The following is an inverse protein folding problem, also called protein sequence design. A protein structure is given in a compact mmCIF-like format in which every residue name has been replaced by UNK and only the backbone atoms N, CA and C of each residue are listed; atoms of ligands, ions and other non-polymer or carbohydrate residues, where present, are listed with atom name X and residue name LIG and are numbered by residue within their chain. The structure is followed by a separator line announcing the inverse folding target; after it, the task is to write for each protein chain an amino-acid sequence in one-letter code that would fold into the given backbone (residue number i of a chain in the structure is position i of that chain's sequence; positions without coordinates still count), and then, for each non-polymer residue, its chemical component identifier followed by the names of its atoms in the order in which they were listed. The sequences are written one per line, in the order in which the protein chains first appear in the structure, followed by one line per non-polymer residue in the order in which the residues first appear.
data_IF_815710960255
#
_entry.id   IF_815710960255
#
_cell.length_a   1.000
_cell.length_b   1.000
_cell.length_c   1.000
_cell.angle_alpha   90.00
_cell.angle_beta   90.00
_cell.angle_gamma   90.00
#
_symmetry.space_group_name_H-M   'P 1'
#
loop_
_entity.id
_entity.type
_entity.pdbx_description
1 polymer ?
#
# COMPACT_ATOMS: atom_id res chain seq x y z
N UNK A 1 -0.76 19.16 23.03
CA UNK A 1 -1.31 18.18 22.15
C UNK A 1 -1.75 18.24 21.01
N UNK A 2 -2.83 19.06 20.51
CA UNK A 2 -3.54 19.15 19.06
C UNK A 2 -2.77 20.09 18.41
N UNK A 3 -1.98 21.16 18.57
CA UNK A 3 -1.21 21.90 17.95
C UNK A 3 -0.21 21.47 17.38
N UNK A 4 0.77 20.42 18.34
CA UNK A 4 1.53 19.44 17.87
C UNK A 4 1.69 18.87 17.12
N UNK A 5 0.63 18.03 16.90
CA UNK A 5 -0.17 17.25 15.78
C UNK A 5 -0.24 17.84 15.10
N UNK A 6 -1.09 19.17 14.89
CA UNK A 6 -1.24 20.09 13.47
C UNK A 6 0.13 20.73 13.05
N UNK A 7 1.10 21.14 13.75
CA UNK A 7 2.50 21.45 13.21
C UNK A 7 3.23 20.00 12.35
N UNK A 8 3.33 18.96 13.28
CA UNK A 8 3.32 17.77 12.73
C UNK A 8 3.35 17.28 11.60
N UNK A 9 1.81 17.17 11.21
CA UNK A 9 1.14 17.12 10.11
C UNK A 9 1.78 17.99 8.78
N UNK A 10 2.01 19.59 8.97
CA UNK A 10 1.62 20.17 8.52
C UNK A 10 3.45 20.07 8.34
N UNK A 11 4.40 20.00 8.82
CA UNK A 11 5.73 19.75 8.56
C UNK A 11 5.56 18.92 7.52
N UNK A 12 5.15 17.26 7.89
CA UNK A 12 5.02 16.19 7.08
C UNK A 12 4.71 16.90 5.99
N UNK A 13 3.56 17.39 5.22
CA UNK A 13 3.01 17.51 4.49
C UNK A 13 3.78 18.17 3.64
N UNK A 14 4.71 19.34 4.12
CA UNK A 14 5.02 20.26 3.46
C UNK A 14 6.63 19.12 2.47
N UNK A 15 7.18 18.35 3.84
CA UNK A 15 8.30 17.48 3.22
C UNK A 15 7.99 16.40 2.47
N UNK A 16 6.73 15.44 2.12
CA UNK A 16 6.53 14.87 1.07
C UNK A 16 5.99 15.52 -0.12
N UNK A 17 5.72 16.98 -0.18
CA UNK A 17 5.70 17.59 -1.26
C UNK A 17 6.88 17.70 -2.14
N UNK A 18 8.01 18.61 -1.35
CA UNK A 18 9.42 18.33 -1.83
C UNK A 18 9.85 17.46 -2.31
N UNK A 19 9.39 15.98 -1.83
CA UNK A 19 9.81 14.83 -2.20
C UNK A 19 9.47 14.89 -3.80
N UNK A 20 8.38 14.82 -3.60
CA UNK A 20 7.59 14.69 -5.17
C UNK A 20 8.05 15.36 -6.02
N UNK A 21 8.50 16.80 -5.83
CA UNK A 21 9.08 17.55 -6.48
C UNK A 21 10.19 17.12 -7.36
N UNK A 22 11.02 16.25 -6.39
CA UNK A 22 12.71 15.70 -7.02
C UNK A 22 12.36 14.55 -7.77
N UNK A 23 11.34 14.22 -7.59
CA UNK A 23 10.80 13.05 -9.08
C UNK A 23 10.93 13.20 -10.26
N UNK A 24 11.96 12.18 -11.36
CA UNK A 24 11.72 13.00 -12.84
C UNK A 24 11.16 11.84 -13.45
N UNK A 25 10.37 10.63 -12.89
CA UNK A 25 9.99 9.24 -13.05
C UNK A 25 8.53 9.39 -13.30
N UNK A 26 7.82 8.96 -13.70
CA UNK A 26 6.71 8.35 -13.43
C UNK A 26 5.86 7.54 -12.82
N UNK A 27 6.33 6.35 -11.92
CA UNK A 27 6.26 5.97 -10.96
C UNK A 27 7.32 6.38 -9.34
N UNK A 28 6.10 6.39 -8.52
CA UNK A 28 7.20 6.59 -7.34
C UNK A 28 8.52 5.28 -6.60
N UNK A 29 9.36 5.97 -6.19
CA UNK A 29 10.92 5.48 -6.17
C UNK A 29 10.45 4.34 -5.56
N UNK A 30 9.73 3.40 -4.38
CA UNK A 30 9.67 2.45 -3.42
C UNK A 30 8.75 1.18 -4.14
N UNK A 31 8.07 1.89 -5.22
CA UNK A 31 7.30 0.98 -6.18
C UNK A 31 8.15 0.66 -7.11
N UNK A 32 9.49 1.62 -8.11
CA UNK A 32 9.87 0.49 -8.77
C UNK A 32 11.35 -0.32 -7.96
N UNK A 33 11.62 0.02 -6.93
CA UNK A 33 12.23 -0.44 -6.24
C UNK A 33 11.77 -1.89 -6.17
N UNK A 34 10.49 -1.90 -5.72
CA UNK A 34 10.24 -3.82 -5.74
C UNK A 34 9.57 -4.40 -7.23
N UNK A 35 8.91 -3.56 -7.74
CA UNK A 35 9.80 -3.93 -9.55
C UNK A 35 10.82 -4.47 -9.95
N UNK A 36 11.59 -3.36 -9.28
CA UNK A 36 12.93 -4.35 -9.80
C UNK A 36 13.66 -5.52 -8.83
N UNK A 37 13.12 -5.45 -7.62
CA UNK A 37 13.39 -6.40 -6.56
C UNK A 37 12.92 -8.21 -7.55
N UNK A 38 11.54 -7.87 -7.82
CA UNK A 38 11.09 -8.96 -8.59
C UNK A 38 11.58 -9.21 -10.04
N UNK A 39 11.70 -8.49 -10.58
CA UNK A 39 12.57 -8.20 -11.89
C UNK A 39 14.07 -9.14 -11.73
N UNK A 40 14.28 -9.73 -10.48
CA UNK A 40 15.64 -10.45 -10.33
C UNK A 40 15.12 -11.79 -10.27
N UNK A 41 14.05 -12.34 -10.05
CA UNK A 41 13.35 -13.23 -9.16
C UNK A 41 12.62 -14.42 -10.68
N UNK A 42 11.79 -13.58 -11.50
CA UNK A 42 11.40 -13.70 -12.74
C UNK A 42 11.63 -14.66 -13.62
N UNK A 43 13.18 -14.86 -13.93
CA UNK A 43 13.77 -15.32 -14.96
C UNK A 43 13.82 -16.78 -14.69
N UNK A 44 12.97 -17.66 -13.82
CA UNK A 44 13.45 -18.99 -13.12
C UNK A 44 11.48 -19.25 -13.94
N UNK A 45 10.38 -18.48 -14.08
CA UNK A 45 9.72 -18.81 -14.72
C UNK A 45 9.25 -18.88 -16.70
N UNK A 46 8.54 -19.84 -16.53
CA UNK A 46 8.67 -20.44 -18.17
C UNK A 46 7.06 -19.69 -18.79
N UNK A 47 7.30 -19.22 -19.72
CA UNK A 47 5.84 -17.99 -20.12
C UNK A 47 5.43 -19.30 -21.27
N UNK A 48 4.24 -19.56 -21.07
CA UNK A 48 3.40 -20.00 -22.72
C UNK A 48 2.19 -19.35 -22.59
N UNK A 49 2.12 -18.61 -23.68
CA UNK A 49 1.13 -18.19 -23.95
C UNK A 49 -0.19 -19.25 -24.70
N UNK A 50 -1.45 -18.62 -24.08
CA UNK A 50 -2.72 -19.70 -24.06
C UNK A 50 -3.45 -18.93 -24.99
N UNK A 51 -3.17 -17.90 -24.96
CA UNK A 51 -4.23 -16.58 -26.22
C UNK A 51 -4.55 -15.62 -26.23
N UNK A 52 -5.12 -14.36 -26.79
CA UNK A 52 -4.64 -13.26 -27.23
C UNK A 52 -4.31 -12.62 -25.68
N UNK A 53 -3.69 -12.11 -25.14
CA UNK A 53 -2.84 -11.58 -24.15
C UNK A 53 -3.37 -12.15 -22.67
N UNK A 54 -3.56 -13.93 -22.83
CA UNK A 54 -3.47 -14.38 -21.95
C UNK A 54 -2.15 -15.44 -21.88
N UNK A 55 -2.03 -16.00 -20.57
CA UNK A 55 -0.54 -16.53 -20.79
C UNK A 55 -0.43 -17.47 -19.32
N UNK A 56 -0.10 -18.81 -19.72
CA UNK A 56 0.51 -19.30 -18.25
C UNK A 56 2.12 -19.37 -17.67
N UNK A 57 1.96 -19.01 -16.56
CA UNK A 57 3.27 -18.98 -15.94
C UNK A 57 4.06 -20.11 -15.20
N UNK A 58 4.74 -20.55 -15.43
CA UNK A 58 4.90 -21.83 -14.55
C UNK A 58 6.43 -21.97 -14.18
N UNK A 59 6.44 -22.50 -12.43
CA UNK A 59 8.06 -23.09 -12.16
C UNK A 59 7.66 -24.58 -11.86
N UNK A 60 8.08 -25.06 -11.93
CA UNK A 60 8.14 -26.52 -11.73
C UNK A 60 6.91 -27.50 -11.63
N UNK A 61 6.50 -27.30 -10.28
CA UNK A 61 4.87 -27.98 -10.17
C UNK A 61 3.91 -27.03 -10.21
N UNK A 62 4.23 -25.64 -10.23
CA UNK A 62 3.84 -24.01 -9.97
C UNK A 62 3.05 -24.00 -11.18
N UNK A 63 1.69 -23.36 -11.47
CA UNK A 63 1.38 -22.80 -12.66
C UNK A 63 -0.07 -21.43 -12.15
N UNK A 64 0.31 -20.36 -12.97
CA UNK A 64 -0.55 -19.52 -12.70
C UNK A 64 -0.72 -18.62 -13.92
N UNK A 65 -2.33 -18.42 -14.55
CA UNK A 65 -2.91 -17.67 -15.29
C UNK A 65 -2.46 -15.98 -15.38
N UNK A 66 -2.21 -15.33 -15.90
CA UNK A 66 -1.94 -14.16 -16.09
C UNK A 66 -3.09 -13.46 -17.40
N UNK A 67 -3.73 -12.30 -17.29
CA UNK A 67 -4.38 -11.55 -18.36
C UNK A 67 -4.06 -10.36 -17.94
N UNK A 68 -3.28 -10.08 -19.63
CA UNK A 68 -2.92 -8.87 -19.95
C UNK A 68 -3.59 -7.41 -20.11
N UNK A 69 -4.93 -8.06 -20.85
CA UNK A 69 -5.96 -6.97 -20.35
C UNK A 69 -6.21 -6.59 -19.81
N UNK A 70 -6.70 -7.92 -18.74
CA UNK A 70 -7.36 -7.81 -17.51
C UNK A 70 -6.61 -7.23 -16.98
N UNK A 71 -5.48 -7.08 -16.41
CA UNK A 71 -4.57 -6.48 -15.29
C UNK A 71 -4.61 -7.92 -13.94
N UNK A 72 -4.98 -8.66 -14.55
CA UNK A 72 -4.99 -9.89 -13.18
C UNK A 72 -4.05 -10.91 -13.83
N UNK A 73 -4.01 -11.89 -12.46
CA UNK A 73 -3.26 -12.91 -12.37
C UNK A 73 -3.89 -13.93 -11.44
N UNK A 74 -3.98 -14.98 -11.71
CA UNK A 74 -4.54 -16.55 -10.74
C UNK A 74 -4.04 -16.25 -9.24
N UNK A 75 -2.84 -15.63 -8.88
CA UNK A 75 -2.11 -15.37 -7.15
C UNK A 75 -2.46 -14.54 -6.88
N UNK A 76 -3.59 -13.61 -7.70
CA UNK A 76 -4.39 -12.42 -6.61
C UNK A 76 -3.32 -10.90 -6.48
N UNK A 77 -2.51 -11.72 -6.14
CA UNK A 77 -0.96 -10.18 -5.85
C UNK A 77 -1.36 -9.08 -6.91
N UNK A 78 -1.49 -9.31 -7.64
CA UNK A 78 -1.48 -7.96 -8.82
C UNK A 78 -2.60 -7.22 -8.76
N UNK A 79 -4.22 -7.78 -8.70
CA UNK A 79 -5.26 -7.15 -8.39
C UNK A 79 -5.32 -6.36 -7.06
N UNK A 80 -4.46 -7.07 -6.19
CA UNK A 80 -5.05 -6.67 -4.83
C UNK A 80 -4.16 -5.23 -3.96
N UNK A 81 -2.55 -5.56 -4.84
CA UNK A 81 -1.51 -4.74 -4.60
C UNK A 81 -1.81 -3.46 -5.76
N UNK A 82 -2.26 -3.68 -6.83
CA UNK A 82 -2.17 -2.64 -8.17
C UNK A 82 -0.67 -2.30 -8.88
N UNK A 83 0.13 -3.42 -8.29
CA UNK A 83 0.99 -3.68 -8.74
C UNK A 83 1.61 -4.73 -9.45
N UNK A 84 2.09 -5.49 -11.16
CA UNK A 84 2.11 -6.29 -11.15
C UNK A 84 3.18 -7.39 -10.36
N UNK A 85 2.83 -8.91 -10.13
CA UNK A 85 2.97 -9.82 -9.43
C UNK A 85 4.28 -10.17 -10.25
N UNK A 86 5.46 -11.11 -9.68
CA UNK A 86 6.07 -11.92 -10.02
C UNK A 86 5.62 -12.67 -11.64
N UNK A 87 4.39 -13.04 -11.69
CA UNK A 87 3.98 -13.89 -13.08
C UNK A 87 3.83 -12.99 -13.77
N UNK A 88 2.91 -11.93 -13.52
CA UNK A 88 3.09 -10.72 -14.76
C UNK A 88 4.15 -10.32 -15.13
N UNK A 89 5.07 -9.91 -14.57
CA UNK A 89 6.37 -9.40 -14.51
C UNK A 89 6.99 -10.34 -15.87
N UNK A 90 7.11 -11.96 -15.29
CA UNK A 90 7.65 -12.27 -16.35
C UNK A 90 7.16 -12.27 -17.35
N UNK A 91 5.68 -11.98 -17.82
CA UNK A 91 4.53 -11.87 -19.01
C UNK A 91 4.98 -10.98 -19.97
N UNK A 92 5.31 -9.63 -19.28
CA UNK A 92 5.61 -8.80 -19.90
C UNK A 92 6.77 -8.22 -20.17
N UNK A 93 7.74 -8.97 -19.37
CA UNK A 93 8.94 -8.82 -20.05
C UNK A 93 9.47 -10.36 -21.34
N UNK A 94 8.77 -11.22 -21.22
CA UNK A 94 8.83 -12.02 -22.53
C UNK A 94 8.02 -11.23 -23.56
N UNK A 95 7.55 -10.56 -23.79
CA UNK A 95 6.58 -9.51 -24.42
C UNK A 95 7.58 -8.48 -25.27
N UNK A 96 8.76 -8.43 -24.22
CA UNK A 96 9.66 -6.89 -24.33
C UNK A 96 8.98 -5.64 -23.75
N UNK A 97 7.88 -5.95 -23.34
CA UNK A 97 6.82 -4.61 -22.24
C UNK A 97 7.58 -4.01 -21.24
N UNK A 98 6.87 -2.52 -21.18
CA UNK A 98 7.61 -2.14 -20.30
C UNK A 98 6.38 -2.16 -18.86
N UNK A 99 7.40 -2.94 -17.40
CA UNK A 99 6.62 -3.33 -16.76
C UNK A 99 5.54 -2.07 -15.71
N UNK A 100 6.38 -0.82 -16.17
CA UNK A 100 6.00 0.40 -15.44
C UNK A 100 4.39 0.82 -15.85
N UNK A 101 4.15 0.59 -17.25
CA UNK A 101 2.88 0.73 -17.79
C UNK A 101 1.49 -0.36 -16.95
N UNK A 102 1.87 -0.82 -16.67
CA UNK A 102 0.87 -2.05 -15.61
C UNK A 102 0.55 -1.66 -14.32
N UNK A 103 1.64 -0.55 -13.74
CA UNK A 103 1.24 -0.29 -12.20
C UNK A 103 -0.10 0.26 -12.12
N UNK A 104 -1.01 0.23 -11.30
CA UNK A 104 -1.61 1.22 -10.92
C UNK A 104 -1.22 2.82 -11.05
N UNK A 105 -2.54 3.36 -11.83
CA UNK A 105 -2.22 5.05 -11.52
C UNK A 105 -2.20 5.86 -10.40
N UNK A 106 -2.75 5.16 -9.14
CA UNK A 106 -2.41 5.50 -7.96
C UNK A 106 -1.18 5.61 -7.20
N UNK A 107 0.09 4.96 -7.99
CA UNK A 107 1.58 4.65 -7.46
C UNK A 107 2.53 5.86 -8.72
N UNK A 108 1.73 6.78 -9.75
CA UNK A 108 2.24 7.27 -9.95
C UNK A 108 2.81 8.70 -9.10
N UNK A 109 3.58 9.01 -9.86
CA UNK A 109 4.42 10.75 -8.90
C UNK A 109 3.17 11.71 -9.36
N UNK A 110 2.61 11.46 -10.44
CA UNK A 110 1.33 12.78 -10.74
C UNK A 110 0.03 12.44 -9.25
N UNK A 111 -0.10 11.72 -9.58
CA UNK A 111 -0.71 11.06 -8.36
C UNK A 111 -0.18 11.50 -6.73
N UNK A 112 0.64 11.09 -6.36
CA UNK A 112 0.82 11.64 -5.51
C UNK A 112 1.74 13.02 -5.01
N UNK A 113 1.81 13.86 -6.37
CA UNK A 113 1.92 15.01 -6.28
C UNK A 113 0.59 15.65 -5.65
N UNK A 114 -0.58 14.62 -6.00
CA UNK A 114 -1.85 15.41 -5.86
C UNK A 114 -2.50 15.01 -4.48
N UNK A 115 -2.17 13.98 -4.35
CA UNK A 115 -2.11 13.91 -2.69
C UNK A 115 -1.70 14.93 -1.68
N UNK A 116 -0.45 15.37 -2.02
CA UNK A 116 0.15 16.65 -1.14
C UNK A 116 0.52 17.82 -1.71
N UNK A 117 -0.61 18.02 -2.66
CA UNK A 117 -0.94 19.25 -2.92
C UNK A 117 -1.44 20.50 -2.49
N UNK A 118 -2.46 20.23 -1.33
CA UNK A 118 -2.85 21.06 -0.51
C UNK A 118 -1.67 21.43 0.70
N UNK A 119 -1.73 22.38 1.53
CA UNK A 119 -1.25 22.64 2.68
C UNK A 119 -1.72 22.83 3.46
N UNK A 120 -1.47 22.78 5.01
CA UNK A 120 -2.08 23.26 5.65
C UNK A 120 -1.37 24.81 6.36
N UNK A 121 -2.82 25.70 6.20
CA UNK A 121 -1.84 26.98 6.82
C UNK A 121 -1.57 27.04 7.88
N UNK A 122 -0.36 28.03 7.91
CA UNK A 122 0.12 28.18 9.65
C UNK A 122 -1.12 29.24 10.14
N UNK A 123 -1.09 28.59 11.53
CA UNK A 123 -1.87 29.33 12.54
C UNK A 123 -1.17 30.50 13.53
N UNK A 124 -1.95 31.71 13.84
CA UNK A 124 -1.00 31.90 15.25
C UNK A 124 -1.16 31.24 16.75
N UNK A 125 0.10 31.43 17.39
CA UNK A 125 -0.23 30.71 18.78
C UNK A 125 -1.15 31.34 19.92
N UNK A 126 -1.40 30.40 20.84
CA UNK A 126 -2.36 30.67 21.79
C UNK A 126 -2.45 31.95 22.08
N UNK A 127 -1.45 32.43 22.33
CA UNK A 127 -1.18 33.85 23.19
C UNK A 127 -1.74 34.93 22.41
N UNK A 128 -2.17 34.51 21.16
CA UNK A 128 -2.35 35.57 20.25
C UNK A 128 -4.01 35.23 19.69
N UNK A 129 -4.57 34.31 20.41
CA UNK A 129 -5.84 34.22 20.17
C UNK A 129 -6.95 35.16 21.33
N UNK A 130 -7.89 35.29 20.76
CA UNK A 130 -8.88 36.37 21.66
C UNK A 130 -9.18 35.30 22.34
N UNK A 131 -9.61 35.69 23.70
CA UNK A 131 -10.34 34.93 25.04
C UNK A 131 -11.34 34.91 24.85
N UNK A 132 -11.82 34.02 24.95
CA UNK A 132 -13.17 33.51 24.46
C UNK A 132 -14.08 33.35 25.72
N UNK A 133 -14.53 34.01 26.51
CA UNK A 133 -15.42 33.73 28.06
C UNK A 133 -16.19 32.75 27.89
N UNK A 134 -16.15 31.56 27.78
CA UNK A 134 -17.11 30.29 27.09
C UNK A 134 -17.17 29.53 28.29
N UNK A 135 -18.31 29.02 28.82
CA UNK A 135 -18.75 27.67 29.35
C UNK A 135 -17.58 26.83 29.62
N UNK A 136 -17.11 26.25 30.28
CA UNK A 136 -16.58 25.14 30.41
C UNK A 136 -17.07 23.97 29.81
N UNK A 137 -16.89 23.52 28.62
CA UNK A 137 -17.04 22.40 27.79
C UNK A 137 -16.91 21.00 28.65
N UNK A 138 -17.95 20.38 29.24
CA UNK A 138 -17.63 19.36 30.11
C UNK A 138 -17.61 18.32 28.76
N UNK A 139 -16.62 16.91 29.48
CA UNK A 139 -16.20 16.23 28.74
C UNK A 139 -17.25 15.36 28.24
N UNK A 140 -17.82 14.95 27.12
CA UNK A 140 -18.68 13.98 27.32
C UNK A 140 -19.03 12.54 27.90
N UNK A 141 -20.48 12.45 28.86
CA UNK A 141 -20.84 11.21 29.88
C UNK A 141 -19.89 10.05 28.97
N UNK A 142 -19.02 9.41 29.05
CA UNK A 142 -18.48 8.23 28.76
C UNK A 142 -19.44 7.56 29.10
N UNK A 143 -20.53 7.19 28.67
CA UNK A 143 -21.03 5.79 28.28
C UNK A 143 -20.08 4.73 28.09
N UNK A 144 -19.88 3.90 29.02
CA UNK A 144 -19.29 2.14 28.61
C UNK A 144 -19.83 1.76 27.89
N UNK A 145 -19.72 1.94 26.46
CA UNK A 145 -20.23 1.20 25.22
C UNK A 145 -19.93 -0.51 25.85
N UNK A 146 -21.35 -1.13 25.53
CA UNK A 146 -21.18 -2.57 25.87
C UNK A 146 -19.92 -2.98 24.66
N UNK A 147 -18.76 -3.46 25.45
CA UNK A 147 -17.92 -3.89 24.92
C UNK A 147 -17.68 -5.55 24.62
N UNK A 148 -17.30 -5.99 23.57
CA UNK A 148 -17.45 -7.47 23.31
C UNK A 148 -17.11 -8.50 24.38
N UNK A 149 -18.35 -9.13 24.98
CA UNK A 149 -17.60 -9.96 26.35
C UNK A 149 -16.63 -10.49 26.06
N UNK A 150 -15.82 -10.26 27.44
CA UNK A 150 -14.39 -11.05 27.55
C UNK A 150 -14.83 -12.78 27.08
N UNK A 151 -14.40 -12.95 25.81
CA UNK A 151 -14.62 -14.41 25.99
C UNK A 151 -13.20 -15.13 26.20
N UNK A 152 -13.22 -15.81 27.34
CA UNK A 152 -12.36 -16.73 27.98
C UNK A 152 -11.91 -17.64 27.19
N UNK A 153 -10.60 -17.54 26.48
CA UNK A 153 -10.21 -18.76 25.46
C UNK A 153 -10.32 -20.37 26.42
N UNK A 154 -11.05 -20.74 25.68
CA UNK A 154 -10.71 -22.22 26.32
C UNK A 154 -9.65 -22.77 25.38
N UNK A 155 -8.45 -23.23 26.77
CA UNK A 155 -7.50 -23.65 26.32
C UNK A 155 -7.65 -25.04 25.42
N UNK A 156 -7.30 -25.25 24.40
CA UNK A 156 -7.66 -26.79 23.59
C UNK A 156 -6.69 -27.77 24.82
N UNK A 157 -7.51 -28.49 25.39
CA UNK A 157 -6.93 -29.67 26.29
C UNK A 157 -6.33 -30.55 25.26
N UNK A 158 -6.33 -30.25 23.61
CA UNK A 158 -5.67 -31.54 22.57
C UNK A 158 -3.95 -31.04 22.27
N UNK A 159 -3.24 -29.57 22.41
CA UNK A 159 -2.05 -29.88 22.36
C UNK A 159 -1.47 -31.06 23.06
N UNK A 160 -0.93 -32.26 22.57
CA UNK A 160 -0.39 -33.25 23.39
C UNK A 160 1.08 -32.58 22.66
N UNK A 161 2.19 -32.40 23.42
CA UNK A 161 3.53 -32.55 23.63
C UNK A 161 4.13 -33.14 22.88
N UNK A 162 4.14 -32.61 21.44
CA UNK A 162 5.43 -33.96 20.27
C UNK A 162 6.52 -33.52 21.32
N UNK A 163 6.99 -34.61 21.79
CA UNK A 163 8.19 -34.69 22.09
C UNK A 163 9.10 -35.12 21.38
N UNK A 164 10.16 -34.26 21.05
CA UNK A 164 11.47 -34.42 20.23
C UNK A 164 12.06 -35.84 20.58
N UNK A 165 12.30 -37.03 19.90
CA UNK A 165 13.17 -37.62 19.66
C UNK A 165 14.23 -37.12 18.52
#
# INVERSE_FOLDING_TARGET
MLEEIRVYVMERMFNQKKKGEKWNLPICPSIRRRIKNLKKTQRYWEVTPSGPQQYEVRLLHEGYGVDLNNRTCACRSWQISGIPCLHAIATILFLNGNVEDYVSVWFTTGMFGSCYRYTIKPINGADLWPTVVANTILPPRRRRLPGRPKVNRKKCLTKRRKAYC
#
